data_IF_390633222231
#
_entry.id   IF_390633222231
#
_cell.length_a   1.000
_cell.length_b   1.000
_cell.length_c   1.000
_cell.angle_alpha   90.00
_cell.angle_beta   90.00
_cell.angle_gamma   90.00
#
_symmetry.space_group_name_H-M   'P 1'
#
loop_
_entity.id
_entity.type
_entity.pdbx_description
1 polymer ?
#
# COMPACT_ATOMS: atom_id res chain seq x y z
N UNK A 1 -7.83 -22.24 45.66
CA UNK A 1 -7.12 -22.53 44.63
C UNK A 1 -8.09 -21.75 43.50
N UNK A 2 -7.15 -20.29 43.43
CA UNK A 2 -7.56 -19.48 42.41
C UNK A 2 -7.46 -19.81 40.88
N UNK A 3 -8.37 -20.88 40.07
CA UNK A 3 -7.96 -20.57 38.52
C UNK A 3 -7.63 -18.96 37.88
N UNK A 4 -6.70 -19.51 37.77
CA UNK A 4 -6.15 -17.87 36.89
C UNK A 4 -6.31 -18.49 35.48
N UNK A 5 -8.10 -17.74 34.53
CA UNK A 5 -8.17 -17.76 33.31
C UNK A 5 -6.81 -17.60 32.92
N UNK A 6 -6.41 -17.80 31.90
CA UNK A 6 -5.40 -17.36 30.98
C UNK A 6 -5.66 -15.93 30.20
N UNK A 7 -4.97 -14.70 30.83
CA UNK A 7 -5.38 -13.60 29.90
C UNK A 7 -4.86 -13.90 28.39
N UNK A 8 -5.83 -13.82 27.99
CA UNK A 8 -6.25 -13.73 26.31
C UNK A 8 -4.89 -12.79 25.96
N UNK A 9 -3.85 -12.90 25.22
CA UNK A 9 -3.12 -11.54 24.50
C UNK A 9 -3.46 -10.33 24.22
N UNK A 10 -3.59 -8.95 25.34
CA UNK A 10 -4.21 -8.14 24.82
C UNK A 10 -4.57 -7.91 23.36
N UNK A 11 -5.42 -7.17 23.16
CA UNK A 11 -5.64 -6.80 21.82
C UNK A 11 -4.53 -5.86 21.64
N UNK A 12 -3.76 -6.48 20.63
CA UNK A 12 -2.67 -5.19 20.11
C UNK A 12 -3.24 -4.08 19.66
N UNK A 13 -3.18 -2.63 20.17
CA UNK A 13 -3.85 -1.55 19.61
C UNK A 13 -2.64 -0.47 19.39
N UNK A 14 -2.88 0.43 18.59
CA UNK A 14 -2.10 1.12 18.00
C UNK A 14 -2.98 2.34 17.74
N UNK A 15 -2.47 3.68 18.38
CA UNK A 15 -3.43 4.93 18.05
C UNK A 15 -2.36 6.05 17.12
N UNK A 16 -2.90 5.93 15.93
CA UNK A 16 -2.36 6.60 14.51
C UNK A 16 -2.84 7.75 14.40
N UNK A 17 -2.19 9.08 14.74
CA UNK A 17 -2.60 10.87 14.49
C UNK A 17 -2.19 10.53 12.64
N UNK A 18 -2.94 11.02 12.18
CA UNK A 18 -3.14 11.63 10.85
C UNK A 18 -3.99 12.84 10.49
N UNK A 19 -3.86 13.38 9.39
CA UNK A 19 -4.53 14.63 8.84
C UNK A 19 -6.08 14.02 8.85
N UNK A 20 -6.70 15.00 8.77
CA UNK A 20 -8.34 14.45 8.17
C UNK A 20 -9.03 13.86 7.22
N UNK A 21 -8.21 14.65 6.00
CA UNK A 21 -8.22 13.98 4.54
C UNK A 21 -7.86 12.40 4.66
N UNK A 22 -6.73 12.11 4.95
CA UNK A 22 -6.04 10.98 5.12
C UNK A 22 -7.15 9.71 5.96
N UNK A 23 -7.50 10.33 7.31
CA UNK A 23 -8.42 9.94 8.04
C UNK A 23 -9.80 9.15 6.80
N UNK A 24 -10.29 10.16 6.58
CA UNK A 24 -11.77 9.71 5.43
C UNK A 24 -11.21 9.14 4.08
N UNK A 25 -10.02 9.02 3.24
CA UNK A 25 -9.41 8.05 2.37
C UNK A 25 -9.25 6.94 2.92
N UNK A 26 -8.55 6.82 4.29
CA UNK A 26 -8.58 5.61 4.94
C UNK A 26 -9.90 4.91 4.95
N UNK A 27 -10.97 5.61 5.47
CA UNK A 27 -12.38 4.88 6.07
C UNK A 27 -13.10 4.59 4.39
N UNK A 28 -12.81 5.11 3.26
CA UNK A 28 -13.17 4.83 1.95
C UNK A 28 -12.65 3.73 1.38
N UNK A 29 -11.41 3.16 1.58
CA UNK A 29 -10.86 2.55 1.04
C UNK A 29 -11.00 0.90 1.57
N UNK A 30 -10.98 0.96 2.86
CA UNK A 30 -11.37 -0.44 3.63
C UNK A 30 -12.27 -0.67 4.04
N UNK A 31 -13.30 0.02 3.91
CA UNK A 31 -15.08 0.14 3.39
C UNK A 31 -15.22 -0.67 1.81
N UNK A 32 -15.01 -0.08 1.36
CA UNK A 32 -14.32 -0.43 -0.76
C UNK A 32 -14.10 -1.70 -0.65
N UNK A 33 -12.92 -2.14 -0.02
CA UNK A 33 -12.22 -3.54 -0.45
C UNK A 33 -12.75 -4.66 0.72
N UNK A 34 -13.29 -4.30 1.71
CA UNK A 34 -13.64 -5.51 2.70
C UNK A 34 -14.62 -5.24 3.28
N UNK A 35 -15.64 -4.10 3.43
CA UNK A 35 -16.60 -3.54 3.76
C UNK A 35 -16.57 -2.99 5.48
N UNK A 36 -17.17 -2.75 6.30
CA UNK A 36 -17.08 -1.89 7.87
C UNK A 36 -16.60 -2.53 8.87
N UNK A 37 -15.99 -3.81 8.58
CA UNK A 37 -15.28 -4.69 9.65
C UNK A 37 -13.83 -5.05 9.12
N UNK A 38 -13.46 -4.80 8.05
CA UNK A 38 -11.97 -4.73 7.45
C UNK A 38 -10.90 -4.18 7.32
N UNK A 39 -10.98 -3.18 8.65
CA UNK A 39 -9.97 -2.20 8.66
C UNK A 39 -8.64 -3.14 8.91
N UNK A 40 -9.02 -3.57 10.18
CA UNK A 40 -7.53 -4.44 10.61
C UNK A 40 -6.98 -5.13 9.11
N UNK A 41 -7.69 -5.91 8.50
CA UNK A 41 -7.35 -6.83 7.12
C UNK A 41 -6.68 -6.09 5.95
N UNK A 42 -7.42 -4.89 6.21
CA UNK A 42 -6.89 -3.56 5.08
C UNK A 42 -5.48 -2.94 5.48
N UNK A 43 -5.12 -3.01 7.10
CA UNK A 43 -4.56 -2.58 7.19
C UNK A 43 -2.89 -3.18 7.13
N UNK A 44 -3.37 -4.89 7.22
CA UNK A 44 -2.25 -5.56 7.26
C UNK A 44 -1.81 -5.79 5.75
N UNK A 45 -2.63 -5.86 4.86
CA UNK A 45 -1.66 -5.42 3.55
C UNK A 45 -1.54 -4.20 3.02
N UNK A 46 -1.96 -3.08 3.86
CA UNK A 46 -1.47 -1.60 3.22
C UNK A 46 0.15 -1.83 3.93
N UNK A 47 0.44 -2.52 4.93
CA UNK A 47 2.18 -2.89 5.46
C UNK A 47 2.50 -3.43 4.68
N UNK A 48 2.10 -4.91 4.38
CA UNK A 48 2.33 -5.84 3.56
C UNK A 48 3.17 -5.17 1.99
N UNK A 49 1.80 -4.35 1.68
CA UNK A 49 2.46 -3.58 0.55
C UNK A 49 3.54 -2.72 0.25
N UNK A 50 3.75 -1.84 1.68
CA UNK A 50 4.36 -0.85 2.24
C UNK A 50 5.76 -1.78 2.06
N UNK A 51 6.08 -2.85 2.80
CA UNK A 51 7.44 -3.60 2.81
C UNK A 51 7.85 -4.08 1.60
N UNK A 52 7.36 -4.07 0.58
CA UNK A 52 7.62 -4.89 -0.72
C UNK A 52 8.06 -3.65 -1.51
N UNK A 53 7.89 -2.13 -1.30
CA UNK A 53 8.21 -0.62 -2.10
C UNK A 53 9.84 -1.10 -1.22
N UNK A 54 10.81 -1.37 -1.97
CA UNK A 54 12.34 -1.33 -1.95
C UNK A 54 12.81 0.01 -1.97
N UNK A 55 11.86 0.90 -2.04
CA UNK A 55 12.59 2.43 -1.71
C UNK A 55 12.18 3.11 -0.16
N UNK A 56 11.82 2.17 0.62
CA UNK A 56 11.27 2.42 2.25
C UNK A 56 12.49 3.04 2.86
N UNK A 57 13.79 3.49 2.52
CA UNK A 57 14.96 4.02 2.60
C UNK A 57 14.35 5.34 2.75
N UNK A 58 13.73 5.85 2.26
CA UNK A 58 13.72 7.26 2.01
C UNK A 58 12.32 8.01 1.86
N UNK A 59 12.22 8.63 4.02
CA UNK A 59 11.03 9.29 3.63
C UNK A 59 9.77 8.82 4.48
N UNK A 60 10.03 8.68 4.96
CA UNK A 60 8.77 8.33 6.02
C UNK A 60 8.85 10.07 6.82
N UNK A 61 7.50 10.86 7.11
CA UNK A 61 7.42 11.99 7.44
C UNK A 61 7.80 12.96 7.10
N UNK A 62 8.54 12.77 5.41
CA UNK A 62 8.98 13.89 4.36
C UNK A 62 7.81 14.70 3.69
N UNK A 63 7.34 15.63 4.09
CA UNK A 63 6.34 16.77 3.68
C UNK A 63 4.88 16.68 4.92
N UNK A 64 5.40 15.83 5.98
CA UNK A 64 4.06 16.26 7.16
C UNK A 64 4.39 17.48 7.65
N UNK A 65 5.73 17.78 7.96
CA UNK A 65 5.87 19.09 8.94
C UNK A 65 5.19 19.77 8.67
N UNK A 66 3.70 20.59 7.96
CA UNK A 66 3.01 21.41 7.85
C UNK A 66 1.73 20.74 7.78
N UNK A 67 1.42 19.45 8.12
CA UNK A 67 0.26 19.00 8.09
C UNK A 67 -0.52 18.69 9.30
N UNK A 68 -1.55 19.72 9.87
CA UNK A 68 -1.98 19.15 11.18
C UNK A 68 -2.37 17.86 11.33
N UNK A 69 -2.17 17.52 12.83
CA UNK A 69 -2.46 16.03 12.57
C UNK A 69 -3.54 15.60 13.35
N UNK A 70 -4.92 16.15 13.48
CA UNK A 70 -5.92 16.61 14.20
C UNK A 70 -6.88 15.22 14.58
N UNK A 71 -6.53 14.32 13.56
CA UNK A 71 -7.60 13.13 13.28
C UNK A 71 -6.59 11.66 14.62
N UNK A 72 -7.43 11.22 15.28
CA UNK A 72 -7.07 10.19 16.06
C UNK A 72 -7.84 9.00 15.62
N UNK A 73 -6.96 8.07 15.51
CA UNK A 73 -7.66 6.77 14.62
C UNK A 73 -6.60 5.51 15.55
N UNK A 74 -7.76 4.58 16.23
CA UNK A 74 -7.23 3.40 16.86
C UNK A 74 -7.26 2.57 15.89
N UNK A 75 -6.35 1.15 15.97
CA UNK A 75 -6.30 0.39 14.87
C UNK A 75 -6.09 -0.90 15.97
N UNK A 76 -6.75 -1.50 15.72
CA UNK A 76 -6.37 -3.56 16.31
C UNK A 76 -5.48 -3.76 15.52
N UNK A 77 -4.02 -3.81 15.84
CA UNK A 77 -3.44 -4.73 14.88
C UNK A 77 -3.38 -6.41 15.14
N UNK A 78 -3.49 -7.05 14.04
CA UNK A 78 -3.01 -8.34 13.78
C UNK A 78 -1.45 -8.54 14.51
N UNK A 79 -1.01 -10.05 14.98
CA UNK A 79 0.43 -9.80 15.24
C UNK A 79 1.00 -10.08 13.90
N UNK A 80 0.70 -10.06 13.02
CA UNK A 80 1.53 -9.83 11.11
C UNK A 80 1.66 -8.48 11.33
N UNK A 81 0.75 -7.89 11.23
CA UNK A 81 0.62 -6.07 11.63
C UNK A 81 2.27 -5.55 12.10
N UNK A 82 1.97 -6.19 13.44
CA UNK A 82 3.32 -5.89 14.73
C UNK A 82 4.22 -6.03 13.92
N UNK A 83 4.39 -7.13 13.61
CA UNK A 83 5.63 -8.13 13.46
C UNK A 83 6.57 -6.79 12.18
N UNK A 84 5.84 -6.41 10.94
CA UNK A 84 5.97 -6.02 9.78
C UNK A 84 6.26 -4.62 10.56
N UNK A 85 5.80 -4.38 11.65
CA UNK A 85 5.90 -2.60 11.92
C UNK A 85 7.60 -2.93 12.65
N UNK A 86 7.51 -3.93 13.71
CA UNK A 86 9.21 -4.18 13.78
C UNK A 86 9.78 -4.59 12.81
N UNK A 87 9.83 -5.10 12.29
CA UNK A 87 10.64 -4.85 11.05
C UNK A 87 11.17 -3.32 10.30
N UNK A 88 9.86 -3.27 9.79
CA UNK A 88 10.54 -1.74 9.05
C UNK A 88 10.74 -1.00 10.13
N UNK A 89 10.95 -0.63 11.73
CA UNK A 89 11.14 0.11 12.50
C UNK A 89 12.57 0.11 12.90
N UNK A 90 13.11 -1.40 12.75
CA UNK A 90 14.66 -1.98 12.74
C UNK A 90 15.30 -1.51 11.65
N UNK A 91 14.65 -1.48 10.22
CA UNK A 91 15.30 -1.00 9.16
C UNK A 91 15.21 0.50 8.73
N UNK A 92 14.55 1.41 9.70
CA UNK A 92 15.01 2.98 9.49
C UNK A 92 16.10 3.31 9.80
N UNK A 93 16.31 3.92 8.70
CA UNK A 93 18.14 4.33 8.69
C UNK A 93 18.67 5.75 9.58
N UNK A 94 17.05 6.65 9.16
CA UNK A 94 16.56 7.86 9.36
C UNK A 94 15.28 8.01 10.13
N UNK A 95 15.18 7.55 11.43
CA UNK A 95 14.34 8.67 12.10
C UNK A 95 14.25 9.44 12.73
N UNK A 96 13.49 10.78 12.27
CA UNK A 96 13.68 12.54 13.15
C UNK A 96 13.58 12.19 14.60
N UNK A 97 14.79 12.21 15.38
CA UNK A 97 15.16 12.47 16.81
C UNK A 97 13.70 12.96 16.86
N UNK A 98 13.01 14.15 16.79
CA UNK A 98 11.44 14.05 17.08
C UNK A 98 10.26 13.95 17.36
N UNK A 99 10.47 12.77 16.26
CA UNK A 99 9.21 11.49 16.20
C UNK A 99 8.86 10.96 17.39
N UNK A 100 7.69 11.36 18.06
CA UNK A 100 7.38 10.70 19.06
C UNK A 100 6.76 9.24 19.40
N UNK A 101 6.05 8.76 17.87
CA UNK A 101 5.71 7.58 17.69
C UNK A 101 5.98 7.39 16.11
N UNK A 102 6.96 6.50 15.94
CA UNK A 102 7.50 5.87 15.02
C UNK A 102 6.62 4.73 14.25
N UNK A 103 6.08 4.03 14.94
CA UNK A 103 4.87 3.04 14.44
C UNK A 103 4.05 3.90 13.43
N UNK A 104 3.07 4.84 14.11
CA UNK A 104 1.90 6.24 13.67
C UNK A 104 2.40 6.27 12.41
N UNK A 105 4.03 7.14 12.13
CA UNK A 105 4.52 7.09 11.10
C UNK A 105 4.70 6.36 10.49
N UNK A 106 5.20 5.09 10.18
CA UNK A 106 5.19 4.01 9.63
C UNK A 106 3.78 3.46 8.77
N UNK A 107 2.78 3.42 9.90
CA UNK A 107 1.52 3.33 9.51
C UNK A 107 0.76 4.45 8.48
N UNK A 108 1.20 5.75 8.79
CA UNK A 108 0.52 7.00 8.08
C UNK A 108 1.24 6.91 6.73
N UNK A 109 2.70 6.49 6.28
CA UNK A 109 3.20 6.13 5.25
C UNK A 109 2.78 4.92 3.98
N UNK A 110 2.50 3.83 4.90
CA UNK A 110 1.72 2.73 4.36
C UNK A 110 0.16 2.97 3.71
N UNK A 111 -0.56 3.91 4.76
CA UNK A 111 -1.80 4.42 4.03
C UNK A 111 -1.37 4.91 2.94
N UNK A 112 -0.40 6.44 3.10
CA UNK A 112 -0.39 6.47 1.66
C UNK A 112 -0.41 6.17 0.30
N UNK A 113 1.19 5.47 0.56
CA UNK A 113 1.29 4.14 -0.41
C UNK A 113 0.19 4.02 -0.73
N UNK A 114 -0.17 2.69 0.06
CA UNK A 114 -1.36 2.27 -0.41
C UNK A 114 -2.62 3.03 -1.66
N UNK A 115 -2.79 3.99 -0.52
CA UNK A 115 -3.98 4.77 -1.35
C UNK A 115 -3.58 4.91 -2.80
N UNK A 116 -2.07 6.07 -2.65
CA UNK A 116 -1.86 6.23 -4.28
C UNK A 116 -1.35 5.24 -4.84
N UNK A 117 -1.26 3.90 -4.90
CA UNK A 117 -1.47 2.75 -5.76
C UNK A 117 -2.70 2.41 -5.78
N UNK A 118 -3.60 2.84 -5.04
CA UNK A 118 -4.87 2.00 -5.18
C UNK A 118 -5.56 3.11 -6.47
N UNK A 119 -5.10 4.64 -6.53
CA UNK A 119 -5.56 5.83 -7.35
C UNK A 119 -5.06 5.57 -8.74
N UNK A 120 -3.54 5.18 -8.67
CA UNK A 120 -3.13 4.77 -9.82
C UNK A 120 -3.74 3.87 -10.46
N UNK A 121 -3.69 2.54 -10.05
CA UNK A 121 -4.55 1.27 -10.73
C UNK A 121 -6.00 2.16 -11.38
N UNK A 122 -7.19 3.27 -10.74
CA UNK A 122 -7.74 3.17 -11.25
C UNK A 122 -8.27 4.32 -12.20
N UNK A 123 -7.26 5.27 -12.27
CA UNK A 123 -6.30 6.14 -13.31
C UNK A 123 -5.76 5.73 -14.53
N UNK A 124 -5.00 4.60 -14.27
CA UNK A 124 -4.31 3.80 -15.30
C UNK A 124 -5.47 3.49 -16.63
N UNK A 125 -5.32 4.25 -17.48
CA UNK A 125 -5.66 3.86 -18.86
C UNK A 125 -5.41 2.67 -19.34
N UNK A 126 -6.83 2.07 -19.70
CA UNK A 126 -7.26 0.73 -19.80
C UNK A 126 -5.88 0.24 -20.66
N UNK A 127 -4.52 0.78 -21.71
CA UNK A 127 -3.89 0.56 -22.61
C UNK A 127 -2.69 0.47 -21.99
N UNK A 128 -2.60 0.51 -20.94
CA UNK A 128 -0.82 0.40 -20.34
C UNK A 128 -0.60 -0.54 -19.38
N UNK A 129 -1.62 -1.67 -19.13
CA UNK A 129 -1.69 -2.87 -18.23
C UNK A 129 -0.72 -3.88 -19.22
N UNK A 130 0.35 -3.93 -19.50
CA UNK A 130 0.99 -4.60 -20.53
C UNK A 130 1.03 -5.67 -19.54
N UNK A 131 0.37 -6.92 -19.77
CA UNK A 131 0.27 -8.78 -19.48
C UNK A 131 1.57 -8.79 -19.79
N UNK A 132 2.51 -9.54 -19.34
CA UNK A 132 3.71 -9.84 -20.03
C UNK A 132 3.60 -11.33 -20.53
N UNK A 133 3.02 -11.31 -21.45
CA UNK A 133 2.29 -12.78 -22.40
C UNK A 133 1.72 -13.01 -23.71
N UNK A 134 1.56 -11.00 -24.36
CA UNK A 134 1.40 -11.92 -25.29
C UNK A 134 1.88 -10.98 -26.59
N UNK A 135 3.27 -12.26 -27.16
CA UNK A 135 3.59 -12.07 -28.34
C UNK A 135 2.32 -11.57 -29.57
N UNK A 136 2.47 -10.37 -29.49
CA UNK A 136 1.69 -9.86 -31.07
C UNK A 136 2.75 -10.18 -32.02
N UNK A 137 2.88 -10.79 -32.73
CA UNK A 137 3.64 -11.92 -33.62
C UNK A 137 3.85 -10.40 -35.14
N UNK A 138 4.72 -10.06 -35.35
CA UNK A 138 5.20 -9.50 -36.33
C UNK A 138 4.25 -9.81 -37.45
N UNK A 139 3.87 -9.47 -38.68
CA UNK A 139 3.47 -9.64 -39.55
C UNK A 139 4.54 -10.10 -40.47
N UNK A 140 5.46 -11.38 -40.43
CA UNK A 140 6.50 -11.57 -41.32
C UNK A 140 6.06 -11.57 -42.74
N UNK A 141 6.79 -10.57 -43.67
CA UNK A 141 6.49 -10.43 -45.10
C UNK A 141 5.57 -11.76 -45.69
N UNK A 142 4.62 -11.66 -46.17
CA UNK A 142 5.08 -12.42 -47.74
C UNK A 142 5.34 -12.08 -48.85
N UNK A 143 6.47 -12.11 -49.54
CA UNK A 143 6.76 -11.88 -50.54
C UNK A 143 6.35 -12.48 -51.43
N UNK A 144 5.99 -12.85 -52.50
CA UNK A 144 6.87 -13.33 -54.14
C UNK A 144 5.62 -14.20 -54.76
N UNK A 145 5.47 -13.55 -56.49
CA UNK A 145 5.24 -13.93 -57.81
C UNK A 145 3.72 -13.48 -57.93
N UNK A 146 3.20 -13.00 -59.20
CA UNK A 146 4.56 -13.09 -60.50
C UNK A 146 3.77 -12.60 -61.99
N UNK A 147 4.51 -12.19 -62.33
CA UNK A 147 4.38 -12.34 -64.07
C UNK A 147 3.17 -11.21 -64.86
N UNK A 148 4.01 -10.17 -65.38
CA UNK A 148 4.02 -9.87 -66.63
C UNK A 148 2.45 -10.60 -67.85
N UNK A 149 1.59 -9.54 -68.29
CA UNK A 149 1.94 -9.40 -69.83
C UNK A 149 1.40 -8.32 -70.60
N UNK A 150 1.94 -8.07 -71.40
CA UNK A 150 1.32 -6.71 -72.63
C UNK A 150 -0.21 -6.97 -72.92
N UNK A 151 -0.94 -5.60 -73.35
CA UNK A 151 -1.29 -5.26 -74.83
C UNK A 151 -2.48 -4.29 -74.57
N UNK A 152 -2.50 -3.77 -75.58
CA UNK A 152 -1.84 -3.00 -76.54
C UNK A 152 -2.69 -1.79 -76.71
#
# INVERSE_FOLDING_TARGET
>A
MTSSEPKLPGKLQTTVLMSEELAKSVDAAYKFKYGNRGLSRWVEDAVEGFVRIRDHLIRVGTGEADTAMDSRKVIRLTPRTQELLNQISKNLKRLDPDVRHPQSMILRASFTAAIRLEKSLRDAPYNQIGVPGQFRKKPVGSGSGGASKKAA
#
